data_IF_779354269122
#
_entry.id   IF_779354269122
#
_cell.length_a   1.000
_cell.length_b   1.000
_cell.length_c   1.000
_cell.angle_alpha   90.00
_cell.angle_beta   90.00
_cell.angle_gamma   90.00
#
_symmetry.space_group_name_H-M   'P 1'
#
loop_
_entity.id
_entity.type
_entity.pdbx_description
1 polymer ?
#
# COMPACT_ATOMS: atom_id res chain seq x y z
N UNK A 1 13.60 -8.01 21.84
CA UNK A 1 12.98 -8.96 20.91
C UNK A 1 13.76 -7.70 19.94
N UNK A 2 14.54 -8.61 18.86
CA UNK A 2 14.83 -7.39 17.82
C UNK A 2 14.12 -8.15 16.67
N UNK A 3 13.70 -7.11 15.58
CA UNK A 3 12.75 -8.09 14.47
C UNK A 3 13.32 -7.25 13.12
N UNK A 4 12.70 -7.24 12.17
CA UNK A 4 12.66 -6.55 11.33
C UNK A 4 13.41 -7.44 9.64
N UNK A 5 12.53 -6.89 8.56
CA UNK A 5 13.24 -7.08 7.15
C UNK A 5 14.89 -7.28 7.59
N UNK A 6 15.39 -5.90 7.63
CA UNK A 6 16.70 -5.96 7.26
C UNK A 6 17.80 -6.31 8.55
N UNK A 7 16.97 -6.93 10.02
CA UNK A 7 17.66 -7.59 10.95
C UNK A 7 17.59 -9.11 10.56
N UNK A 8 16.73 -9.68 9.70
CA UNK A 8 16.12 -11.20 9.67
C UNK A 8 16.88 -11.33 8.12
N UNK A 9 17.60 -10.71 7.44
CA UNK A 9 18.00 -10.54 5.85
C UNK A 9 17.04 -11.41 5.16
N UNK A 10 15.70 -10.70 5.74
CA UNK A 10 14.05 -10.91 4.74
C UNK A 10 14.07 -10.30 3.91
N UNK A 11 13.40 -10.31 2.60
CA UNK A 11 13.31 -10.03 1.36
C UNK A 11 11.81 -10.06 1.32
N UNK A 12 11.34 -8.37 0.37
CA UNK A 12 9.99 -8.62 -0.13
C UNK A 12 10.19 -8.93 -1.35
N UNK A 13 9.32 -10.15 -1.93
CA UNK A 13 9.41 -9.94 -3.33
C UNK A 13 8.46 -8.95 -4.19
N UNK A 14 8.25 -9.25 -5.24
CA UNK A 14 8.18 -7.92 -6.46
C UNK A 14 6.32 -8.57 -6.15
N UNK A 15 5.11 -7.81 -6.07
CA UNK A 15 4.18 -8.42 -6.12
C UNK A 15 3.81 -7.84 -8.08
N UNK A 16 2.76 -8.66 -8.46
CA UNK A 16 2.46 -8.84 -9.82
C UNK A 16 1.32 -9.02 -10.21
N UNK A 17 0.34 -9.10 -11.12
CA UNK A 17 -0.61 -9.64 -11.58
C UNK A 17 -1.18 -10.98 -10.77
N UNK A 18 -0.30 -11.83 -10.70
CA UNK A 18 -0.77 -13.00 -10.33
C UNK A 18 -0.65 -13.21 -8.50
N UNK A 19 0.17 -12.10 -8.07
CA UNK A 19 0.83 -12.11 -7.07
C UNK A 19 0.34 -10.61 -6.32
N UNK A 20 -0.86 -10.54 -6.24
CA UNK A 20 -0.76 -8.93 -5.85
C UNK A 20 -0.39 -8.90 -4.19
N UNK A 21 -0.16 -9.59 -3.18
CA UNK A 21 -0.28 -9.76 -2.06
C UNK A 21 1.14 -9.43 -1.96
N UNK A 22 1.59 -9.65 -0.75
CA UNK A 22 3.27 -9.54 0.01
C UNK A 22 3.68 -10.64 0.02
N UNK A 23 4.82 -11.20 -0.64
CA UNK A 23 5.31 -12.67 -0.57
C UNK A 23 6.78 -11.71 0.27
N UNK A 24 7.05 -12.56 1.28
CA UNK A 24 8.40 -12.58 1.85
C UNK A 24 9.25 -14.17 1.36
N UNK A 25 10.63 -13.57 1.23
CA UNK A 25 11.75 -14.95 1.85
C UNK A 25 12.20 -14.85 2.99
N UNK A 26 12.31 -15.27 3.76
CA UNK A 26 12.90 -15.65 4.80
C UNK A 26 14.22 -16.47 5.56
N UNK A 27 15.11 -16.11 6.03
CA UNK A 27 15.91 -17.43 6.03
C UNK A 27 15.36 -18.46 7.09
N UNK A 28 15.79 -19.68 7.34
CA UNK A 28 15.07 -20.78 8.05
C UNK A 28 15.81 -20.40 9.51
N UNK A 29 17.16 -19.85 9.51
CA UNK A 29 17.88 -19.61 10.47
C UNK A 29 17.34 -18.06 12.07
N UNK A 30 15.85 -17.93 11.24
CA UNK A 30 14.99 -17.15 12.18
C UNK A 30 14.76 -17.27 13.39
N UNK A 31 14.39 -18.79 13.14
CA UNK A 31 13.65 -19.09 15.07
C UNK A 31 14.99 -19.16 15.80
N UNK A 32 16.30 -19.23 15.18
CA UNK A 32 17.64 -19.26 16.10
C UNK A 32 17.62 -17.82 16.65
N UNK A 33 18.04 -17.11 15.79
CA UNK A 33 18.03 -15.76 16.06
C UNK A 33 17.23 -15.23 17.15
N UNK A 34 15.53 -15.30 17.34
CA UNK A 34 14.58 -14.52 18.08
C UNK A 34 15.15 -15.85 19.75
N UNK A 35 15.01 -16.97 19.49
CA UNK A 35 15.20 -17.50 20.52
C UNK A 35 16.65 -17.26 21.66
N UNK A 36 17.89 -16.93 21.21
CA UNK A 36 19.04 -16.24 21.56
C UNK A 36 18.66 -15.21 22.36
N UNK A 37 17.44 -14.24 21.89
CA UNK A 37 17.30 -13.10 22.93
C UNK A 37 16.22 -13.43 24.07
N UNK A 38 15.34 -14.58 24.13
CA UNK A 38 14.61 -14.84 25.10
C UNK A 38 15.64 -15.92 25.82
N UNK A 39 15.31 -16.07 27.27
CA UNK A 39 15.27 -17.14 28.04
C UNK A 39 14.98 -18.43 28.00
N UNK A 40 15.09 -19.48 27.92
CA UNK A 40 14.40 -20.75 27.65
C UNK A 40 13.16 -20.93 28.73
N UNK A 41 12.87 -21.16 28.12
CA UNK A 41 10.94 -21.63 28.62
C UNK A 41 11.06 -23.14 28.03
N UNK A 42 10.98 -24.21 28.69
CA UNK A 42 11.00 -25.64 28.71
C UNK A 42 9.55 -26.05 28.58
N UNK A 43 9.05 -27.09 27.47
CA UNK A 43 7.73 -28.06 27.32
C UNK A 43 6.64 -27.05 27.32
N UNK A 44 6.08 -27.08 25.89
CA UNK A 44 4.77 -27.35 25.62
C UNK A 44 4.44 -28.60 24.10
N UNK A 45 3.46 -29.38 24.59
CA UNK A 45 3.35 -30.45 23.37
C UNK A 45 2.85 -30.25 22.09
N UNK A 46 3.72 -30.87 21.14
CA UNK A 46 3.60 -30.37 20.07
C UNK A 46 2.41 -31.03 19.20
N UNK A 47 1.55 -30.52 18.25
CA UNK A 47 0.33 -30.90 17.56
C UNK A 47 0.69 -31.69 16.20
N UNK A 48 -0.31 -32.07 16.53
CA UNK A 48 -0.03 -33.21 14.41
C UNK A 48 0.25 -32.71 13.63
N UNK A 49 1.39 -32.53 12.60
CA UNK A 49 0.58 -32.28 11.57
C UNK A 49 -0.44 -32.35 10.67
N UNK A 50 -1.02 -31.29 10.15
CA UNK A 50 -2.37 -31.15 9.28
C UNK A 50 -1.63 -30.50 8.17
N UNK A 51 -1.77 -31.18 6.77
CA UNK A 51 -1.78 -31.48 5.70
C UNK A 51 -1.00 -30.41 4.72
N UNK A 52 -0.18 -30.70 3.68
CA UNK A 52 0.67 -29.86 2.74
C UNK A 52 0.78 -28.49 3.23
N UNK A 53 2.46 -28.25 3.67
CA UNK A 53 2.97 -26.81 3.91
C UNK A 53 2.61 -25.78 2.75
N UNK A 54 1.86 -25.01 3.23
CA UNK A 54 2.25 -23.21 2.11
C UNK A 54 2.96 -22.32 1.58
N UNK A 55 4.13 -23.33 2.62
CA UNK A 55 6.02 -23.02 2.60
C UNK A 55 6.12 -23.60 1.72
N UNK A 56 7.13 -23.08 0.78
CA UNK A 56 7.68 -23.64 -0.31
C UNK A 56 9.31 -23.18 -0.29
N UNK A 57 10.17 -24.12 -0.26
CA UNK A 57 11.62 -23.88 -0.82
C UNK A 57 11.47 -23.09 -1.94
N UNK A 58 12.32 -21.96 -2.08
CA UNK A 58 13.07 -21.09 -3.22
C UNK A 58 13.79 -21.24 -3.61
N UNK A 59 13.72 -21.49 -4.95
CA UNK A 59 15.11 -21.79 -5.45
C UNK A 59 15.70 -20.57 -5.63
N UNK A 60 17.11 -19.92 -5.86
CA UNK A 60 18.06 -18.93 -5.73
C UNK A 60 17.80 -18.27 -6.72
N UNK A 61 17.05 -17.20 -6.50
CA UNK A 61 16.62 -16.40 -7.67
C UNK A 61 17.96 -15.94 -8.33
N UNK A 62 18.04 -16.51 -10.08
CA UNK A 62 19.36 -16.00 -10.86
C UNK A 62 19.62 -14.83 -11.49
N UNK A 63 18.68 -14.01 -10.84
CA UNK A 63 18.59 -12.32 -11.63
C UNK A 63 19.49 -11.40 -10.27
N UNK A 64 20.32 -11.44 -9.76
CA UNK A 64 20.91 -10.34 -9.67
C UNK A 64 22.39 -10.06 -9.93
N UNK A 65 22.62 -9.73 -10.91
CA UNK A 65 23.86 -8.74 -11.42
C UNK A 65 25.38 -9.19 -10.38
N UNK A 66 25.92 -9.97 -11.65
CA UNK A 66 27.59 -10.54 -11.22
C UNK A 66 28.16 -8.96 -10.88
N UNK A 67 28.53 -9.65 -9.53
CA UNK A 67 30.08 -9.02 -8.79
C UNK A 67 29.97 -8.90 -7.21
N UNK A 68 30.23 -10.11 -7.34
CA UNK A 68 31.14 -10.42 -5.37
C UNK A 68 31.39 -11.45 -4.93
N UNK A 69 32.49 -12.19 -5.15
CA UNK A 69 32.87 -13.42 -5.21
C UNK A 69 33.10 -13.55 -3.64
N UNK A 70 32.77 -14.71 -2.97
CA UNK A 70 32.87 -15.05 -1.53
C UNK A 70 31.57 -14.79 -0.82
N UNK A 71 31.16 -15.79 -0.53
CA UNK A 71 30.83 -16.60 0.59
C UNK A 71 29.55 -17.42 0.59
N UNK A 72 29.83 -19.20 0.38
CA UNK A 72 28.82 -20.37 0.57
C UNK A 72 28.04 -20.75 1.50
N UNK A 73 27.15 -19.99 1.95
CA UNK A 73 26.15 -19.96 2.66
C UNK A 73 24.73 -20.20 2.08
N UNK A 74 24.43 -21.25 1.27
CA UNK A 74 23.45 -21.73 0.63
C UNK A 74 22.33 -21.94 2.28
N UNK A 75 21.97 -20.39 2.95
CA UNK A 75 20.70 -20.25 3.52
C UNK A 75 19.52 -20.14 2.65
N UNK A 76 18.53 -21.79 3.17
CA UNK A 76 17.63 -21.89 2.82
C UNK A 76 16.27 -20.97 3.14
N UNK A 77 15.71 -20.55 2.10
CA UNK A 77 15.21 -19.36 2.55
C UNK A 77 13.58 -19.76 2.37
N UNK A 78 12.58 -19.79 3.08
CA UNK A 78 11.21 -20.20 2.95
C UNK A 78 10.70 -19.09 2.64
N UNK A 79 9.42 -19.22 1.41
CA UNK A 79 8.87 -18.02 1.01
C UNK A 79 7.42 -18.49 0.99
N UNK A 80 6.48 -17.28 1.59
CA UNK A 80 5.24 -17.56 1.60
C UNK A 80 4.75 -16.40 1.01
N UNK A 81 3.50 -16.18 0.46
CA UNK A 81 2.55 -15.33 0.00
C UNK A 81 1.47 -14.82 1.72
N UNK A 82 1.19 -13.61 1.96
CA UNK A 82 0.00 -13.64 2.72
C UNK A 82 -0.94 -12.89 1.99
N UNK A 83 -2.06 -12.88 2.72
CA UNK A 83 -3.45 -11.91 2.16
C UNK A 83 -2.95 -10.45 2.38
N UNK A 84 -2.61 -9.78 2.73
CA UNK A 84 -1.86 -8.44 3.05
C UNK A 84 -1.62 -7.76 1.97
N UNK A 85 -2.19 -6.79 1.35
CA UNK A 85 -1.47 -5.83 0.29
C UNK A 85 -0.37 -4.60 1.48
N UNK A 86 -0.13 -4.55 0.01
CA UNK A 86 1.55 -3.47 0.41
C UNK A 86 2.32 -3.67 0.92
N UNK A 87 3.82 -3.72 0.38
CA UNK A 87 4.78 -4.06 0.66
C UNK A 87 5.26 -3.62 2.40
N UNK A 88 4.70 -2.52 2.34
CA UNK A 88 4.99 -1.39 3.71
C UNK A 88 4.47 -2.44 4.89
N UNK A 89 3.87 -3.27 4.47
CA UNK A 89 3.04 -4.51 5.68
C UNK A 89 4.32 -5.71 6.20
N UNK A 90 5.54 -5.74 5.37
CA UNK A 90 6.62 -6.80 5.58
C UNK A 90 6.89 -6.70 6.84
N UNK A 91 7.26 -5.63 7.37
CA UNK A 91 7.36 -4.91 8.91
C UNK A 91 6.80 -5.68 9.67
N UNK A 92 5.00 -5.31 9.67
CA UNK A 92 4.25 -5.96 10.19
C UNK A 92 3.91 -7.60 10.56
N UNK A 93 4.56 -8.14 9.72
CA UNK A 93 4.55 -9.40 9.13
C UNK A 93 5.83 -9.96 9.84
N UNK A 94 7.04 -9.83 9.61
CA UNK A 94 8.01 -9.73 10.42
C UNK A 94 7.86 -9.84 12.11
N UNK A 95 6.97 -8.75 12.38
CA UNK A 95 6.57 -8.33 14.06
C UNK A 95 5.92 -9.98 14.45
N UNK A 96 4.41 -9.71 13.81
CA UNK A 96 4.04 -10.94 14.38
C UNK A 96 4.28 -12.43 14.13
N UNK A 97 5.57 -12.75 12.99
CA UNK A 97 6.24 -13.99 12.94
C UNK A 97 7.04 -13.82 14.50
N UNK A 98 8.15 -12.63 15.08
CA UNK A 98 8.84 -12.44 16.05
C UNK A 98 8.33 -12.76 17.33
N UNK A 99 6.87 -12.29 17.62
CA UNK A 99 6.01 -12.54 18.44
C UNK A 99 5.99 -13.98 18.69
N UNK A 100 5.40 -14.57 17.44
CA UNK A 100 4.79 -15.85 17.54
C UNK A 100 6.18 -16.99 18.54
N UNK A 101 7.11 -16.66 17.31
CA UNK A 101 8.30 -16.95 17.65
C UNK A 101 9.32 -17.00 19.55
N UNK A 102 9.05 -16.02 19.80
CA UNK A 102 9.32 -15.23 21.41
C UNK A 102 8.45 -16.54 22.20
N UNK A 103 6.92 -16.35 21.86
CA UNK A 103 6.37 -17.43 22.42
C UNK A 103 6.19 -18.87 22.60
N UNK A 104 7.51 -19.27 22.11
CA UNK A 104 7.47 -20.58 21.46
C UNK A 104 6.62 -21.27 20.16
N UNK A 105 5.62 -20.20 19.35
CA UNK A 105 5.29 -21.05 17.95
C UNK A 105 6.52 -21.61 17.28
N UNK A 106 6.59 -22.27 16.55
CA UNK A 106 7.48 -23.05 15.60
C UNK A 106 6.96 -21.61 14.38
N UNK A 107 8.45 -22.00 13.96
CA UNK A 107 8.03 -20.91 12.60
C UNK A 107 7.29 -20.82 11.40
N UNK A 108 7.12 -22.77 11.37
CA UNK A 108 6.51 -22.85 10.22
C UNK A 108 4.85 -22.22 10.52
N UNK A 109 4.83 -22.69 11.72
CA UNK A 109 3.32 -22.32 12.49
C UNK A 109 3.15 -21.02 12.21
N UNK A 110 3.89 -20.08 12.79
CA UNK A 110 3.66 -18.68 12.73
C UNK A 110 3.87 -18.53 11.42
N UNK A 111 4.41 -18.74 10.21
CA UNK A 111 4.39 -18.07 8.98
C UNK A 111 2.97 -18.91 8.36
N UNK A 112 2.18 -19.91 8.16
CA UNK A 112 1.64 -20.33 8.29
C UNK A 112 0.09 -19.10 8.28
N UNK A 113 -0.10 -19.26 9.70
CA UNK A 113 -0.72 -17.98 10.80
C UNK A 113 -0.65 -17.39 9.71
N UNK A 114 0.54 -16.24 9.26
CA UNK A 114 0.52 -14.84 8.69
C UNK A 114 -0.32 -14.94 6.97
N UNK A 115 0.14 -16.28 6.89
CA UNK A 115 -0.53 -16.58 5.06
C UNK A 115 -2.04 -16.89 4.96
N UNK A 116 -2.26 -17.18 6.02
CA UNK A 116 -3.96 -17.57 6.12
C UNK A 116 -4.48 -16.32 6.70
N UNK A 117 -3.81 -15.34 7.72
CA UNK A 117 -4.21 -14.47 7.89
C UNK A 117 -5.19 -13.37 6.67
N UNK A 118 -6.46 -13.55 7.24
CA UNK A 118 -7.41 -12.52 5.87
C UNK A 118 -7.69 -11.09 6.77
N UNK A 119 -7.25 -9.83 6.59
CA UNK A 119 -7.92 -8.83 6.92
C UNK A 119 -9.73 -8.43 6.82
N UNK A 120 -9.85 -8.10 7.86
CA UNK A 120 -11.46 -7.97 7.94
C UNK A 120 -12.08 -6.59 8.35
N UNK A 121 -10.85 -6.06 8.51
CA UNK A 121 -11.00 -4.16 9.23
C UNK A 121 -10.99 -3.18 8.65
N UNK A 122 -10.88 -3.07 6.73
CA UNK A 122 -10.58 -2.30 6.02
C UNK A 122 -8.89 -2.28 6.09
N UNK A 123 -7.98 -2.56 6.39
CA UNK A 123 -6.91 -2.44 6.16
C UNK A 123 -6.02 -3.06 5.24
N UNK A 124 -5.34 -2.72 4.81
CA UNK A 124 -4.70 -3.64 3.26
C UNK A 124 -5.26 -4.49 2.96
N UNK A 125 -6.98 -4.43 2.55
CA UNK A 125 -7.41 -5.90 2.16
C UNK A 125 -7.90 -5.71 1.07
N UNK A 126 -7.31 -6.80 0.04
CA UNK A 126 -7.55 -7.12 -1.30
C UNK A 126 -8.81 -7.31 -1.36
N UNK A 127 -9.68 -6.59 -2.38
CA UNK A 127 -10.93 -7.22 -2.83
C UNK A 127 -11.07 -7.65 -4.07
N UNK A 128 -11.54 -8.49 -4.94
CA UNK A 128 -12.01 -8.70 -6.17
C UNK A 128 -13.16 -8.95 -6.25
N UNK A 129 -14.41 -7.94 -6.98
CA UNK A 129 -15.04 -8.03 -7.11
C UNK A 129 -15.90 -8.06 -8.68
N UNK A 130 -16.76 -8.39 -9.49
CA UNK A 130 -17.08 -8.67 -10.44
C UNK A 130 -16.76 -7.58 -11.25
N UNK A 131 -16.47 -6.42 -11.07
CA UNK A 131 -15.88 -5.34 -11.93
C UNK A 131 -14.57 -4.75 -12.30
N UNK A 132 -14.16 -4.81 -10.81
CA UNK A 132 -12.96 -4.38 -10.17
C UNK A 132 -12.32 -4.78 -9.45
N UNK A 133 -10.71 -4.97 -9.05
CA UNK A 133 -9.99 -4.81 -8.14
C UNK A 133 -9.88 -3.75 -6.96
N UNK A 134 -9.94 -3.95 -5.95
CA UNK A 134 -10.11 -2.98 -4.85
C UNK A 134 -9.34 -3.33 -3.75
N UNK A 135 -8.54 -2.35 -3.51
CA UNK A 135 -7.34 -2.04 -2.47
C UNK A 135 -8.21 -1.14 -1.18
N UNK A 136 -8.19 -1.90 -0.21
CA UNK A 136 -9.16 -1.29 0.77
C UNK A 136 -8.30 -0.91 2.41
N UNK A 137 -7.41 0.32 2.43
CA UNK A 137 -7.03 1.11 3.50
C UNK A 137 -7.89 1.74 4.16
N UNK A 138 -8.73 1.93 4.15
CA UNK A 138 -10.02 2.85 4.76
C UNK A 138 -10.21 2.95 5.90
N UNK A 139 -9.18 2.58 6.82
CA UNK A 139 -9.44 2.05 8.41
C UNK A 139 -9.12 3.39 8.87
N UNK A 140 -7.86 4.45 8.44
CA UNK A 140 -7.29 5.72 8.99
C UNK A 140 -6.58 6.09 7.62
N UNK A 141 -6.61 7.46 7.89
CA UNK A 141 -5.28 8.12 6.93
C UNK A 141 -4.53 8.85 7.37
N UNK A 142 -3.21 8.58 7.51
CA UNK A 142 -1.87 10.08 7.91
C UNK A 142 -1.24 10.09 6.83
N UNK A 143 -0.30 11.41 6.57
CA UNK A 143 0.55 11.61 5.23
C UNK A 143 1.56 10.21 5.14
N UNK A 144 2.22 9.67 6.07
CA UNK A 144 2.98 8.84 5.98
C UNK A 144 2.37 7.33 5.40
N UNK A 145 1.21 7.09 5.77
CA UNK A 145 0.26 5.83 5.31
C UNK A 145 -0.45 5.99 3.90
N UNK A 146 -0.35 7.56 3.60
CA UNK A 146 -1.48 7.59 2.60
C UNK A 146 -0.23 7.90 1.36
N UNK A 147 0.86 8.39 1.81
CA UNK A 147 2.02 8.08 0.72
C UNK A 147 2.43 6.73 0.09
N UNK A 148 2.56 5.89 1.50
CA UNK A 148 3.27 4.66 0.97
C UNK A 148 1.86 3.77 0.40
N UNK A 149 0.72 3.87 0.32
CA UNK A 149 -0.20 3.08 -0.22
C UNK A 149 -0.63 3.61 -1.76
N UNK A 150 -0.39 4.77 -1.92
CA UNK A 150 -0.03 5.19 -3.76
C UNK A 150 1.32 4.98 -3.92
N UNK A 151 2.53 4.65 -3.12
CA UNK A 151 3.55 4.26 -3.65
C UNK A 151 3.53 2.83 -4.43
N UNK A 152 2.51 2.01 -3.14
CA UNK A 152 2.43 0.82 -3.30
C UNK A 152 1.34 0.53 -4.83
N UNK A 153 0.36 1.27 -5.14
CA UNK A 153 -0.40 1.20 -6.03
C UNK A 153 0.63 1.78 -7.52
N UNK A 154 1.74 2.35 -7.21
CA UNK A 154 2.44 2.47 -8.78
C UNK A 154 3.03 1.60 -8.98
N UNK A 155 3.22 0.60 -8.07
CA UNK A 155 4.34 -0.82 -8.49
C UNK A 155 3.50 -1.48 -9.03
N UNK A 156 2.11 -1.23 -8.87
CA UNK A 156 0.93 -2.76 -9.06
C UNK A 156 0.84 -2.80 -10.43
N UNK A 157 0.82 -3.86 -11.51
CA UNK A 157 0.60 -3.89 -12.87
C UNK A 157 -0.46 -4.27 -12.63
N UNK A 158 -1.20 -3.11 -13.54
CA UNK A 158 -2.50 -3.22 -13.71
C UNK A 158 -3.12 -2.45 -15.38
N UNK A 159 -3.66 -2.47 -16.01
CA UNK A 159 -3.75 -1.66 -16.93
C UNK A 159 -4.89 -0.08 -16.72
N UNK A 160 -5.74 -0.37 -16.18
CA UNK A 160 -6.66 0.84 -15.47
C UNK A 160 -6.13 0.77 -13.97
N UNK A 161 -6.00 1.87 -13.96
CA UNK A 161 -5.18 2.68 -12.25
C UNK A 161 -6.38 3.58 -12.01
N UNK A 162 -7.27 4.00 -10.47
CA UNK A 162 -8.15 4.71 -9.70
C UNK A 162 -7.74 4.99 -8.51
N UNK A 163 -7.77 6.38 -8.42
CA UNK A 163 -7.70 6.58 -6.33
C UNK A 163 -8.96 7.12 -5.78
N UNK A 164 -9.65 6.45 -4.67
CA UNK A 164 -10.65 7.30 -4.50
C UNK A 164 -10.23 7.29 -2.87
N UNK A 165 -9.59 8.83 -2.48
CA UNK A 165 -8.71 9.38 -1.26
C UNK A 165 -9.71 10.24 -0.60
N UNK A 166 -9.44 9.98 0.71
CA UNK A 166 -10.55 11.08 1.46
C UNK A 166 -9.41 11.68 2.32
N UNK A 167 -10.06 12.77 3.21
CA UNK A 167 -9.17 13.98 4.26
C UNK A 167 -8.17 13.07 5.00
N UNK A 168 -7.00 13.49 5.49
CA UNK A 168 -6.48 13.36 6.34
C UNK A 168 -6.21 13.96 7.83
N UNK A 169 -7.12 13.53 8.47
CA UNK A 169 -7.90 13.91 9.93
C UNK A 169 -6.67 14.32 10.98
N UNK A 170 -6.37 15.41 11.44
CA UNK A 170 -5.86 15.31 13.05
C UNK A 170 -4.45 15.84 13.03
N UNK A 171 -4.38 16.37 11.57
CA UNK A 171 -2.81 17.60 11.33
C UNK A 171 -2.42 18.81 11.55
N UNK A 172 -3.85 19.45 11.86
CA UNK A 172 -3.75 20.59 12.57
C UNK A 172 -3.77 21.78 11.81
N UNK A 173 -2.26 22.49 11.65
CA UNK A 173 -1.82 23.98 10.92
C UNK A 173 -1.55 23.44 9.74
N UNK A 174 -0.76 22.13 9.17
CA UNK A 174 0.12 21.39 8.37
C UNK A 174 -1.07 20.48 7.49
N UNK A 175 -2.33 20.96 7.28
CA UNK A 175 -3.28 19.87 6.92
C UNK A 175 -3.35 20.45 5.42
N UNK A 176 -3.12 21.85 5.18
CA UNK A 176 -3.36 21.94 3.48
C UNK A 176 -1.96 21.72 3.52
N UNK A 177 -0.80 21.82 3.63
CA UNK A 177 0.75 21.51 3.40
C UNK A 177 0.75 19.76 2.76
N UNK A 178 0.17 19.05 4.02
CA UNK A 178 0.20 17.70 3.63
C UNK A 178 -0.66 17.05 2.50
N UNK A 179 -2.00 17.91 2.21
CA UNK A 179 -2.84 17.51 1.41
C UNK A 179 -2.13 17.99 0.03
N UNK A 180 -1.98 19.36 -0.08
CA UNK A 180 -1.28 19.32 -1.53
C UNK A 180 -0.05 18.68 -2.13
N UNK A 181 0.93 18.20 -1.10
CA UNK A 181 2.18 17.11 -0.98
C UNK A 181 1.66 15.40 -1.89
N UNK A 182 0.31 15.43 -1.21
CA UNK A 182 -0.49 14.36 -2.01
C UNK A 182 -0.75 14.72 -2.80
N UNK A 183 -1.59 15.90 -3.79
CA UNK A 183 -1.78 16.18 -4.62
C UNK A 183 -0.72 15.86 -6.02
N UNK A 184 0.55 16.54 -5.45
CA UNK A 184 1.36 16.51 -6.20
C UNK A 184 2.12 15.23 -6.52
N UNK A 185 1.95 14.13 -5.61
CA UNK A 185 2.35 12.77 -5.79
C UNK A 185 1.57 12.18 -6.99
N UNK A 186 0.08 12.13 -6.48
CA UNK A 186 -0.90 11.58 -7.44
C UNK A 186 -0.70 12.62 -8.94
N UNK A 187 -0.46 13.74 -9.13
CA UNK A 187 0.25 14.24 -10.40
C UNK A 187 1.44 13.26 -11.46
N UNK A 188 1.89 12.63 -10.13
CA UNK A 188 3.02 12.29 -11.15
C UNK A 188 2.91 10.59 -11.43
N UNK A 189 1.75 9.93 -10.61
CA UNK A 189 0.87 9.17 -11.01
C UNK A 189 0.44 8.39 -12.55
N UNK A 190 0.15 7.23 -13.12
CA UNK A 190 -0.45 7.01 -14.53
C UNK A 190 -1.90 6.56 -13.91
N UNK A 191 -2.66 7.41 -13.95
CA UNK A 191 -4.30 7.64 -12.90
C UNK A 191 -5.09 7.70 -14.43
N UNK A 192 -6.25 6.59 -14.38
CA UNK A 192 -7.28 7.00 -15.08
C UNK A 192 -8.48 7.95 -14.33
N UNK A 193 -8.16 7.79 -13.29
CA UNK A 193 -9.65 8.48 -11.91
C UNK A 193 -8.92 8.50 -10.84
N UNK A 194 -9.26 10.06 -10.20
CA UNK A 194 -8.77 10.64 -8.92
C UNK A 194 -9.73 11.09 -8.50
N UNK A 195 -10.95 10.36 -7.68
CA UNK A 195 -11.70 10.94 -6.65
C UNK A 195 -11.30 11.39 -5.28
N UNK A 196 -11.32 12.97 -5.06
CA UNK A 196 -10.97 13.34 -3.43
C UNK A 196 -12.53 13.56 -2.73
N UNK A 197 -12.29 13.22 -1.55
CA UNK A 197 -13.28 13.62 -0.28
C UNK A 197 -12.82 14.15 1.11
N UNK A 198 -14.07 15.00 0.68
CA UNK A 198 -13.44 16.22 1.90
C UNK A 198 -13.47 17.52 1.89
N UNK A 199 -13.59 18.24 2.99
CA UNK A 199 -12.83 19.83 2.79
C UNK A 199 -11.48 19.99 2.92
N UNK A 200 -10.48 19.24 3.18
CA UNK A 200 -8.99 19.36 3.58
C UNK A 200 -8.64 19.43 2.33
N UNK A 201 -8.91 18.15 1.15
CA UNK A 201 -8.88 18.52 -0.18
C UNK A 201 -9.41 19.54 -0.60
N UNK A 202 -10.37 20.12 -0.72
CA UNK A 202 -10.90 21.12 -1.22
C UNK A 202 -9.84 22.72 -0.93
N UNK A 203 -9.33 22.56 0.46
CA UNK A 203 -9.24 24.14 0.64
C UNK A 203 -7.04 23.56 -0.01
N UNK A 204 -7.02 22.87 -0.23
CA UNK A 204 -5.51 22.39 -0.85
C UNK A 204 -5.73 22.81 -2.53
N UNK A 205 -6.77 22.28 -3.01
CA UNK A 205 -7.28 22.46 -4.31
C UNK A 205 -7.16 23.98 -4.75
N UNK A 206 -8.03 24.60 -3.97
CA UNK A 206 -7.85 25.58 -3.82
C UNK A 206 -6.77 26.83 -3.82
N UNK A 207 -5.91 26.20 -2.74
CA UNK A 207 -4.56 26.87 -2.79
C UNK A 207 -3.85 26.48 -3.88
N UNK A 208 -3.19 25.46 -4.52
CA UNK A 208 -2.91 25.67 -5.45
C UNK A 208 -3.40 26.18 -7.03
N UNK A 209 -4.73 26.39 -6.94
CA UNK A 209 -5.32 27.34 -7.67
C UNK A 209 -4.69 28.92 -7.96
N UNK A 210 -4.72 29.57 -6.35
CA UNK A 210 -4.12 30.95 -5.89
C UNK A 210 -2.80 31.33 -6.35
N UNK A 211 -2.34 29.86 -5.72
CA UNK A 211 -0.55 30.31 -6.27
C UNK A 211 -0.54 30.27 -7.89
N UNK A 212 -0.93 29.54 -8.85
CA UNK A 212 -0.52 29.50 -10.01
C UNK A 212 -1.18 30.63 -10.56
N UNK A 213 -2.65 31.27 -10.26
CA UNK A 213 -3.05 32.58 -10.80
C UNK A 213 -1.79 33.65 -9.98
N UNK A 214 -1.49 34.05 -8.92
CA UNK A 214 -0.42 34.31 -8.38
C UNK A 214 0.87 34.94 -9.35
N UNK A 215 1.31 33.65 -9.72
CA UNK A 215 2.51 33.54 -10.72
C UNK A 215 2.26 33.74 -12.19
N UNK A 216 1.13 33.54 -12.67
CA UNK A 216 0.86 34.02 -14.58
C UNK A 216 0.04 35.33 -14.41
N UNK A 217 -0.05 36.59 -13.46
CA UNK A 217 -1.18 37.99 -13.19
C UNK A 217 -1.23 38.49 -14.70
N UNK A 218 -0.17 38.19 -15.73
CA UNK A 218 -0.85 38.53 -16.97
C UNK A 218 -1.28 37.86 -18.46
N UNK A 219 -2.32 36.64 -17.50
CA UNK A 219 -2.84 35.54 -18.28
C UNK A 219 -4.44 36.57 -18.71
N UNK A 220 -4.33 37.30 -18.15
CA UNK A 220 -5.39 38.69 -18.67
C UNK A 220 -5.68 39.27 -20.10
N UNK A 221 -5.40 38.77 -20.90
CA UNK A 221 -5.40 39.99 -21.87
C UNK A 221 -4.22 39.72 -23.29
N UNK A 222 -3.50 38.53 -23.14
CA UNK A 222 -2.91 38.39 -24.43
C UNK A 222 -3.08 37.52 -25.38
N UNK A 223 -3.64 38.01 -26.51
CA UNK A 223 -3.66 36.46 -27.28
C UNK A 223 -2.38 35.36 -27.69
N UNK A 224 -2.94 34.22 -28.20
CA UNK A 224 -1.78 33.34 -28.27
C UNK A 224 -0.77 33.10 -29.13
N UNK A 225 -0.06 33.59 -28.28
CA UNK A 225 1.41 32.93 -28.96
C UNK A 225 1.87 31.74 -28.71
N UNK A 226 1.77 30.81 -29.56
CA UNK A 226 1.85 29.17 -29.68
C UNK A 226 3.37 29.14 -29.09
N UNK A 227 4.02 29.30 -27.90
CA UNK A 227 5.17 28.59 -27.25
C UNK A 227 5.10 27.14 -27.31
N UNK A 228 5.48 26.53 -27.34
CA UNK A 228 5.48 24.79 -27.11
C UNK A 228 6.06 25.00 -26.37
N UNK A 229 5.71 25.10 -24.88
CA UNK A 229 6.44 24.87 -23.85
C UNK A 229 5.98 22.97 -23.18
N UNK A 230 7.11 22.84 -22.93
CA UNK A 230 7.37 21.37 -22.05
C UNK A 230 5.86 21.26 -21.17
N UNK A 231 5.29 20.36 -20.61
CA UNK A 231 4.45 20.15 -19.78
C UNK A 231 5.21 20.04 -18.59
N UNK A 232 4.89 21.96 -17.73
CA UNK A 232 4.92 22.14 -16.48
C UNK A 232 4.14 21.29 -16.17
N UNK A 233 4.52 20.09 -15.01
CA UNK A 233 3.41 19.39 -13.93
C UNK A 233 2.15 19.85 -13.75
N UNK A 234 1.24 19.74 -13.95
CA UNK A 234 -0.34 20.21 -13.58
C UNK A 234 -0.22 19.54 -11.96
N UNK A 235 -0.67 20.02 -10.88
CA UNK A 235 -0.22 19.72 -9.58
C UNK A 235 -1.97 18.66 -9.38
N UNK A 236 -2.53 18.39 -10.00
CA UNK A 236 -3.52 17.75 -10.25
C UNK A 236 -3.93 16.53 -11.45
N UNK A 237 -4.13 15.56 -11.74
CA UNK A 237 -3.89 15.01 -12.86
C UNK A 237 -5.43 15.32 -13.38
N UNK A 238 -5.24 15.54 -15.12
CA UNK A 238 -6.43 15.94 -15.34
C UNK A 238 -7.91 15.44 -15.03
N UNK A 239 -8.01 14.03 -15.01
CA UNK A 239 -8.78 13.25 -14.45
C UNK A 239 -9.71 13.24 -12.92
N UNK A 240 -9.25 14.39 -12.33
CA UNK A 240 -9.51 14.33 -11.21
C UNK A 240 -10.56 15.40 -10.78
N UNK A 241 -11.42 14.10 -9.69
CA UNK A 241 -12.88 14.99 -8.91
C UNK A 241 -13.22 15.10 -7.88
N UNK A 242 -13.93 16.38 -7.47
CA UNK A 242 -13.80 16.31 -5.75
C UNK A 242 -15.01 16.16 -5.50
N UNK A 243 -15.73 15.58 -4.19
CA UNK A 243 -16.35 15.46 -3.59
C UNK A 243 -16.36 15.93 -1.77
N UNK A 244 -17.76 17.00 -1.89
CA UNK A 244 -17.68 17.09 -0.10
C UNK A 244 -17.62 15.67 1.06
N UNK A 245 -18.69 14.86 0.68
CA UNK A 245 -18.62 13.64 1.16
C UNK A 245 -18.21 12.68 0.64
N UNK A 246 -18.24 11.01 1.19
CA UNK A 246 -17.97 9.95 0.75
C UNK A 246 -19.58 9.37 0.13
N UNK A 247 -20.34 10.15 0.51
CA UNK A 247 -22.02 9.93 0.06
C UNK A 247 -22.37 10.38 -0.97
N UNK A 248 -21.73 11.75 -1.89
CA UNK A 248 -21.59 11.86 -2.98
C UNK A 248 -21.33 11.40 -3.78
N UNK A 249 -19.97 11.47 -3.41
CA UNK A 249 -19.00 10.22 -4.14
C UNK A 249 -19.92 8.57 -4.97
N UNK A 250 -20.42 8.54 -3.52
CA UNK A 250 -21.44 7.28 -3.84
C UNK A 250 -22.46 7.49 -4.95
N UNK A 251 -23.18 8.68 -4.80
CA UNK A 251 -24.05 8.87 -5.56
C UNK A 251 -23.88 9.54 -7.03
N UNK A 252 -22.50 9.62 -7.33
CA UNK A 252 -21.65 9.78 -8.99
C UNK A 252 -21.24 8.62 -9.30
N UNK A 253 -21.06 7.37 -8.56
CA UNK A 253 -20.37 6.20 -9.21
C UNK A 253 -21.77 5.26 -9.11
N UNK A 254 -22.97 5.72 -8.72
CA UNK A 254 -24.28 4.75 -9.23
C UNK A 254 -24.05 5.69 -11.26
N UNK A 255 -24.82 6.85 -10.96
CA UNK A 255 -24.09 7.25 -12.49
C UNK A 255 -23.37 7.33 -13.45
N UNK A 256 -22.27 6.50 -12.65
CA UNK A 256 -20.66 6.66 -13.15
C UNK A 256 -20.14 5.42 -12.49
N UNK A 257 -20.79 4.08 -13.13
CA UNK A 257 -19.98 2.81 -12.84
C UNK A 257 -18.71 2.85 -13.63
N UNK A 258 -17.69 1.77 -12.82
CA UNK A 258 -16.25 2.08 -13.21
C UNK A 258 -16.34 0.86 -13.58
N UNK A 259 -15.36 -0.35 -14.15
CA UNK A 259 -14.92 -1.40 -14.45
C UNK A 259 -13.61 -1.56 -14.90
N UNK A 260 -13.32 -2.63 -14.73
CA UNK A 260 -11.53 -3.23 -15.34
C UNK A 260 -10.67 -2.23 -14.39
N UNK A 261 -10.94 -1.55 -13.28
CA UNK A 261 -9.69 -1.08 -12.61
C UNK A 261 -9.24 -1.28 -11.20
N UNK A 262 -7.98 -1.12 -11.00
CA UNK A 262 -7.84 -1.45 -9.86
C UNK A 262 -7.63 -0.06 -8.96
N UNK A 263 -8.22 -0.21 -7.88
CA UNK A 263 -8.63 0.71 -6.76
C UNK A 263 -8.36 1.58 -5.62
N UNK A 264 -7.32 2.46 -5.07
CA UNK A 264 -7.14 1.96 -4.32
C UNK A 264 -8.39 3.64 -3.55
N UNK A 265 -8.90 3.13 -2.46
CA UNK A 265 -9.47 3.63 -1.74
C UNK A 265 -8.88 3.71 0.04
N UNK A 266 -8.82 5.17 0.49
CA UNK A 266 -8.21 5.61 1.87
C UNK A 266 -8.83 6.98 1.90
N UNK A 267 -8.61 6.48 3.31
CA UNK A 267 -9.02 7.94 3.99
C UNK A 267 -9.54 7.77 5.60
N UNK A 268 -9.37 9.08 6.41
CA UNK A 268 -9.31 8.59 7.40
C UNK A 268 -10.91 8.25 8.32
N UNK A 269 -10.99 7.77 9.15
CA UNK A 269 -12.46 7.16 9.64
C UNK A 269 -13.26 7.52 9.51
N UNK A 270 -12.68 9.26 9.96
CA UNK A 270 -14.14 9.99 9.63
C UNK A 270 -15.06 10.40 8.43
N UNK A 271 -14.10 10.22 7.51
CA UNK A 271 -14.47 10.19 6.03
C UNK A 271 -15.84 9.31 5.77
N UNK A 272 -15.25 7.78 6.29
CA UNK A 272 -16.10 6.88 5.72
C UNK A 272 -16.13 6.27 4.40
N UNK A 273 -14.46 5.86 4.08
CA UNK A 273 -14.77 5.75 2.71
C UNK A 273 -15.48 4.58 1.68
N UNK A 274 -15.48 3.74 3.21
CA UNK A 274 -15.63 2.11 3.19
C UNK A 274 -17.40 2.12 2.58
N UNK A 275 -18.20 3.47 2.42
CA UNK A 275 -19.19 3.53 1.77
C UNK A 275 -19.21 3.51 0.77
N UNK A 276 -18.32 3.71 -0.14
CA UNK A 276 -18.24 3.48 -1.87
C UNK A 276 -18.13 2.14 -2.40
N UNK A 277 -18.07 1.46 -1.40
CA UNK A 277 -17.73 -0.15 -1.75
C UNK A 277 -18.60 -0.58 -2.65
N UNK A 278 -20.23 -0.16 -1.72
CA UNK A 278 -21.06 -0.99 -2.88
C UNK A 278 -21.57 -0.62 -4.10
N UNK A 279 -20.35 0.32 -4.07
CA UNK A 279 -20.64 1.31 -5.66
C UNK A 279 -19.66 0.53 -6.77
N UNK A 280 -18.85 0.00 -6.73
CA UNK A 280 -17.56 -0.26 -7.40
C UNK A 280 -17.60 -2.07 -7.69
#
# INVERSE_FOLDING_TARGET
IEYGIGYWNAMVLPSDAEHPFVRMAIPDQVASLVASTGSETEDSPVPEPVEEPLVRQCSPISDATENTENTESTENLLCFETNLAGAYNANNIAAAIAVGLHFGVSLEDAIQAVSEYIPKNNRSQLEKTDRNILIEDAYNANPTSMAAALDNLATVQAAHKAVMIGDMRELGTESVAEHIAILKKLALMDLDLVCLVGEEFRKALDSEQMVRQARHPFALGAEPVVRQCSPTSEVSPSNTKWFPTSDDLVTWLKSNPISNHTILIKGSRGIRMEKILPGL
#
